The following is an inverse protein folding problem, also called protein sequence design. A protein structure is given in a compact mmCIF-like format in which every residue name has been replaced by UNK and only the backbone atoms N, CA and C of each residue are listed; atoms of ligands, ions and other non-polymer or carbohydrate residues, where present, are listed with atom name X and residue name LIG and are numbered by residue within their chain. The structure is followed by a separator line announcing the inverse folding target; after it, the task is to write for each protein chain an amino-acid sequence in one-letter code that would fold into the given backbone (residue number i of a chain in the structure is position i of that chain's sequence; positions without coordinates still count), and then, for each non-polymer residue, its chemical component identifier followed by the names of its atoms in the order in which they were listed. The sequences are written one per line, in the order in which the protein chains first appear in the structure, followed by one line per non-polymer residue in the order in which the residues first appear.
data_IF_895253997212
#
_entry.id   IF_895253997212
#
_cell.length_a   1.000
_cell.length_b   1.000
_cell.length_c   1.000
_cell.angle_alpha   90.00
_cell.angle_beta   90.00
_cell.angle_gamma   90.00
#
_symmetry.space_group_name_H-M   'P 1'
#
loop_
_entity.id
_entity.type
_entity.pdbx_description
1 polymer ?
#
# COMPACT_ATOMS: atom_id res chain seq x y z
N UNK A 1 -34.06 2.48 -20.20
CA UNK A 1 -32.72 3.07 -19.73
C UNK A 1 -32.09 1.70 -20.75
N UNK A 2 -32.67 2.23 -22.67
CA UNK A 2 -32.78 0.70 -23.51
C UNK A 2 -31.87 1.38 -24.52
N UNK A 3 -31.17 2.22 -24.29
CA UNK A 3 -30.23 3.01 -25.22
C UNK A 3 -28.77 2.98 -24.94
N UNK A 4 -28.03 2.40 -24.44
CA UNK A 4 -26.45 2.09 -23.82
C UNK A 4 -25.88 1.23 -25.03
N UNK A 5 -25.08 1.70 -25.73
CA UNK A 5 -24.04 0.90 -26.70
C UNK A 5 -23.21 1.07 -25.82
N UNK A 6 -22.49 -0.24 -26.31
CA UNK A 6 -21.02 -0.61 -25.61
C UNK A 6 -20.20 -0.03 -26.76
N UNK A 7 -19.09 0.87 -26.41
CA UNK A 7 -17.95 1.04 -27.30
C UNK A 7 -16.67 0.52 -26.92
N UNK A 8 -16.63 -1.24 -27.00
CA UNK A 8 -15.60 -1.73 -27.17
C UNK A 8 -14.39 -1.68 -27.68
N UNK A 9 -14.37 -0.92 -29.09
CA UNK A 9 -13.40 -0.47 -29.46
C UNK A 9 -12.11 0.26 -28.81
N UNK A 10 -12.66 1.60 -27.90
CA UNK A 10 -12.00 2.10 -26.91
C UNK A 10 -10.96 1.11 -26.14
N UNK A 11 -11.48 0.50 -25.32
CA UNK A 11 -10.97 -0.24 -24.36
C UNK A 11 -9.64 -0.98 -25.19
N UNK A 12 -9.68 -1.29 -26.80
CA UNK A 12 -8.63 -2.10 -27.23
C UNK A 12 -7.78 -0.65 -27.75
N UNK A 13 -8.26 0.39 -28.33
CA UNK A 13 -7.14 1.71 -28.72
C UNK A 13 -6.45 1.81 -27.00
N UNK A 14 -7.09 1.44 -25.80
CA UNK A 14 -6.43 2.15 -24.78
C UNK A 14 -5.43 0.33 -24.40
N UNK A 15 -5.11 -0.46 -25.02
CA UNK A 15 -4.98 -1.89 -24.95
C UNK A 15 -3.34 -1.58 -24.13
N UNK A 16 -2.67 -0.73 -25.09
CA UNK A 16 -1.37 -0.72 -24.38
C UNK A 16 -1.26 0.12 -23.04
N UNK A 17 -1.91 1.40 -22.84
CA UNK A 17 -2.40 1.87 -21.62
C UNK A 17 -2.61 1.46 -20.65
N UNK A 18 -3.38 0.46 -20.74
CA UNK A 18 -4.32 -0.75 -19.69
C UNK A 18 -3.02 -1.66 -18.96
N UNK A 19 -2.31 -2.01 -20.14
CA UNK A 19 -1.09 -3.01 -20.16
C UNK A 19 0.03 -2.42 -19.28
N UNK A 20 0.41 -1.27 -19.64
CA UNK A 20 1.01 -0.36 -19.03
C UNK A 20 1.18 -0.34 -17.13
N UNK A 21 -0.43 0.13 -17.28
CA UNK A 21 -1.22 0.35 -15.91
C UNK A 21 -0.67 -1.18 -14.87
N UNK A 22 -1.13 -1.90 -15.39
CA UNK A 22 -0.99 -3.10 -14.91
C UNK A 22 0.42 -3.79 -14.64
N UNK A 23 1.16 -3.59 -15.23
CA UNK A 23 2.74 -3.55 -15.14
C UNK A 23 3.15 -2.67 -13.93
N UNK A 24 2.76 -1.67 -14.02
CA UNK A 24 2.90 -0.67 -12.89
C UNK A 24 2.24 -0.95 -11.73
N UNK A 25 0.95 -1.63 -11.66
CA UNK A 25 0.63 -2.49 -10.38
C UNK A 25 1.48 -3.46 -9.81
N UNK A 26 1.76 -4.45 -10.78
CA UNK A 26 2.55 -5.45 -10.81
C UNK A 26 4.07 -4.94 -10.14
N UNK A 27 4.39 -4.17 -10.05
CA UNK A 27 5.88 -3.75 -9.94
C UNK A 27 5.48 -3.39 -8.54
N UNK A 28 4.69 -2.41 -8.11
CA UNK A 28 4.08 -1.78 -7.14
C UNK A 28 3.96 -2.79 -5.95
N UNK A 29 3.25 -3.72 -6.36
CA UNK A 29 3.04 -5.01 -5.05
C UNK A 29 3.85 -5.72 -4.87
N UNK A 30 4.88 -5.70 -5.69
CA UNK A 30 5.56 -6.81 -5.38
C UNK A 30 6.93 -6.28 -4.72
N UNK A 31 7.40 -5.23 -5.06
CA UNK A 31 8.01 -4.14 -3.99
C UNK A 31 7.54 -3.88 -2.65
N UNK A 32 6.19 -3.80 -2.47
CA UNK A 32 5.59 -3.33 -1.16
C UNK A 32 5.50 -4.49 -0.43
N UNK A 33 5.19 -5.83 -1.49
CA UNK A 33 5.23 -7.06 -0.59
C UNK A 33 6.82 -7.79 0.32
N UNK A 34 7.85 -7.04 -0.88
CA UNK A 34 8.84 -7.73 -0.78
C UNK A 34 9.67 -7.01 0.83
N UNK A 35 9.35 -5.72 0.85
CA UNK A 35 9.57 -4.38 1.94
C UNK A 35 8.85 -4.52 3.36
N UNK A 36 7.47 -4.82 2.83
CA UNK A 36 6.22 -5.79 4.14
C UNK A 36 7.04 -6.69 4.95
N UNK A 37 7.32 -7.50 3.83
CA UNK A 37 8.27 -9.12 4.72
C UNK A 37 9.38 -8.70 5.41
N UNK A 38 10.30 -7.92 5.12
CA UNK A 38 11.30 -7.84 6.00
C UNK A 38 10.85 -6.95 6.46
N UNK A 39 10.26 -5.73 7.44
CA UNK A 39 9.59 -5.27 8.26
C UNK A 39 8.89 -6.24 9.26
N UNK A 40 7.60 -7.01 8.85
CA UNK A 40 6.83 -8.23 9.65
C UNK A 40 8.15 -8.95 10.08
N UNK A 41 8.93 -9.59 9.71
CA UNK A 41 9.69 -10.82 10.48
C UNK A 41 10.56 -10.20 11.24
N UNK A 42 10.70 -8.56 11.29
CA UNK A 42 11.91 -7.62 12.23
C UNK A 42 10.79 -7.86 13.46
N UNK A 43 9.31 -7.10 12.93
CA UNK A 43 8.41 -7.02 14.13
C UNK A 43 7.65 -8.42 14.95
N UNK A 44 8.06 -9.37 13.92
CA UNK A 44 8.22 -10.85 14.64
C UNK A 44 9.05 -11.07 15.46
N UNK A 45 10.21 -10.98 14.92
CA UNK A 45 11.51 -11.32 15.93
C UNK A 45 10.96 -10.81 17.38
N UNK A 46 10.79 -9.14 17.33
CA UNK A 46 10.46 -8.30 18.23
C UNK A 46 9.46 -8.17 19.48
N UNK A 47 8.30 -9.34 19.07
CA UNK A 47 7.24 -10.08 19.48
C UNK A 47 8.31 -11.11 20.44
N UNK A 48 8.74 -11.66 19.70
CA UNK A 48 9.73 -13.11 20.75
C UNK A 48 10.23 -12.82 21.45
N UNK A 49 10.87 -11.55 22.03
CA UNK A 49 11.85 -11.09 22.62
C UNK A 49 11.44 -11.26 23.93
N UNK A 50 12.16 -11.73 24.13
CA UNK A 50 11.98 -11.33 26.13
C UNK A 50 11.82 -9.91 26.54
N UNK A 51 12.64 -9.08 25.95
CA UNK A 51 12.28 -7.07 26.56
C UNK A 51 10.96 -7.38 25.68
N UNK A 52 10.28 -6.41 27.50
CA UNK A 52 9.31 -5.87 27.07
C UNK A 52 9.34 -4.58 26.47
N UNK A 53 10.38 -4.21 26.13
CA UNK A 53 10.51 -2.87 25.19
C UNK A 53 9.93 -2.96 23.80
N UNK A 54 10.51 -4.24 23.39
CA UNK A 54 10.68 -4.76 21.65
C UNK A 54 9.18 -5.57 21.64
N UNK A 55 8.75 -5.88 22.77
CA UNK A 55 7.28 -6.56 22.56
C UNK A 55 6.47 -5.62 22.17
N UNK A 56 6.25 -4.66 23.22
CA UNK A 56 5.33 -3.21 23.08
C UNK A 56 5.95 -3.09 22.12
N UNK A 57 6.66 -2.31 21.63
CA UNK A 57 7.28 -1.42 20.11
C UNK A 57 6.58 -2.04 18.64
N UNK A 58 6.89 -3.42 18.95
CA UNK A 58 6.19 -4.12 18.28
C UNK A 58 4.86 -4.46 17.93
N UNK A 59 4.16 -4.94 19.17
CA UNK A 59 2.46 -4.75 19.00
C UNK A 59 1.78 -3.13 18.91
N UNK A 60 2.81 -2.41 19.51
CA UNK A 60 2.01 -0.90 19.03
C UNK A 60 1.90 -0.45 17.54
N UNK A 61 3.24 -0.81 17.05
CA UNK A 61 3.17 -1.02 15.81
C UNK A 61 1.87 -1.78 14.87
N UNK A 62 2.28 -3.01 15.07
CA UNK A 62 1.14 -4.14 14.30
C UNK A 62 0.07 -3.53 14.52
N UNK A 63 -1.16 -3.07 15.87
CA UNK A 63 -2.28 -2.44 16.14
C UNK A 63 -2.46 -1.61 15.44
N UNK A 64 -1.36 -0.55 14.99
CA UNK A 64 -1.55 0.64 14.38
C UNK A 64 -2.08 0.18 12.88
N UNK A 65 -1.18 -0.51 12.43
CA UNK A 65 -0.73 -0.64 10.94
C UNK A 65 -2.27 -1.39 10.68
N UNK A 66 -2.71 -2.40 11.54
CA UNK A 66 -3.76 -3.04 10.94
C UNK A 66 -5.39 -2.48 11.25
N UNK A 67 -5.27 -1.72 12.15
CA UNK A 67 -6.53 -0.87 12.72
C UNK A 67 -6.69 0.59 11.71
N UNK A 68 -5.84 0.57 11.75
CA UNK A 68 -5.63 2.33 10.40
C UNK A 68 -5.92 1.98 9.21
N UNK A 69 -6.85 2.88 8.42
CA UNK A 69 -7.08 2.12 7.05
C UNK A 69 -6.15 2.83 6.11
N UNK A 70 -5.83 1.84 5.16
CA UNK A 70 -4.69 2.10 4.13
C UNK A 70 -4.86 3.47 3.52
N UNK A 71 -6.07 3.52 2.93
CA UNK A 71 -6.00 5.14 1.90
C UNK A 71 -5.72 6.22 3.09
N UNK A 72 -6.21 6.12 4.46
CA UNK A 72 -5.90 7.00 5.35
C UNK A 72 -3.85 6.91 5.18
N UNK A 73 -3.76 6.20 5.68
CA UNK A 73 -1.85 6.19 5.22
C UNK A 73 -1.65 7.17 4.25
N UNK A 74 -2.04 6.46 3.05
CA UNK A 74 -1.38 7.03 1.66
C UNK A 74 -1.77 8.28 1.21
N UNK A 75 -2.55 9.27 1.85
CA UNK A 75 -3.45 10.42 2.07
C UNK A 75 -2.40 10.69 3.07
N UNK A 76 -1.85 10.56 4.23
CA UNK A 76 -1.23 11.58 5.18
C UNK A 76 0.47 11.48 4.72
N UNK A 77 0.47 10.18 3.81
CA UNK A 77 2.12 10.36 3.37
C UNK A 77 1.91 10.96 2.64
N UNK A 78 1.13 11.44 1.38
CA UNK A 78 1.38 12.14 0.15
C UNK A 78 1.01 13.59 0.25
N UNK A 79 -0.43 13.96 1.42
CA UNK A 79 -0.61 15.26 1.64
C UNK A 79 0.02 15.65 3.25
N UNK A 80 0.02 14.88 3.87
CA UNK A 80 0.58 15.14 5.44
C UNK A 80 2.38 16.13 5.52
N UNK A 81 2.99 15.62 4.67
CA UNK A 81 4.39 16.02 4.68
C UNK A 81 4.26 17.29 4.02
N UNK A 82 3.20 17.24 3.10
CA UNK A 82 3.61 18.56 2.18
C UNK A 82 3.13 19.51 3.37
N UNK A 83 1.76 19.43 4.42
CA UNK A 83 1.54 20.33 5.18
C UNK A 83 2.66 20.72 6.39
N UNK A 84 3.98 20.25 6.09
CA UNK A 84 4.92 20.48 6.92
C UNK A 84 6.03 21.42 6.51
N UNK A 85 5.69 21.28 5.11
CA UNK A 85 6.64 22.46 4.30
C UNK A 85 7.83 21.11 4.02
N UNK A 86 7.74 19.56 3.91
CA UNK A 86 8.54 19.19 3.27
C UNK A 86 7.70 18.67 1.63
N UNK A 87 8.72 19.12 0.99
CA UNK A 87 8.64 18.75 -0.21
C UNK A 87 9.96 17.71 -1.06
#
# INVERSE_FOLDING_TARGET
MDNYEFHWNVVFDAFPQLLSGAFTTLHVSVLSMLIGIVIAVLLALGKMSNSKTFYHIANVWIEIARNTPALFLIYMAYFGLGAYGIH
#
